data_IF_564455441351
#
_entry.id   IF_564455441351
#
_cell.length_a   1.000
_cell.length_b   1.000
_cell.length_c   1.000
_cell.angle_alpha   90.00
_cell.angle_beta   90.00
_cell.angle_gamma   90.00
#
_symmetry.space_group_name_H-M   'P 1'
#
loop_
_entity.id
_entity.type
_entity.pdbx_description
1 polymer ?
#
# COMPACT_ATOMS: atom_id res chain seq x y z
N UNK A 1 -25.20 11.53 64.65
CA UNK A 1 -26.21 10.70 64.40
C UNK A 1 -25.38 9.24 63.97
N UNK A 2 -26.26 8.53 64.83
CA UNK A 2 -25.61 7.21 64.44
C UNK A 2 -26.59 6.25 63.78
N UNK A 3 -25.78 5.66 63.13
CA UNK A 3 -26.30 4.27 61.64
C UNK A 3 -25.64 3.16 61.96
N UNK A 4 -25.21 2.48 62.72
CA UNK A 4 -24.88 0.92 62.43
C UNK A 4 -25.62 -0.10 61.56
N UNK A 5 -25.13 -0.69 60.76
CA UNK A 5 -25.56 -1.86 60.23
C UNK A 5 -24.67 -2.87 60.55
N UNK A 6 -25.42 -4.53 61.25
CA UNK A 6 -24.32 -5.17 61.58
C UNK A 6 -24.17 -5.94 60.66
N UNK A 7 -22.95 -6.85 61.23
CA UNK A 7 -22.48 -8.22 61.02
C UNK A 7 -23.13 -9.05 60.38
N UNK A 8 -23.24 -10.06 59.54
CA UNK A 8 -23.91 -11.29 58.89
C UNK A 8 -22.74 -12.11 58.85
N UNK A 9 -22.33 -12.90 59.75
CA UNK A 9 -21.28 -13.97 59.29
C UNK A 9 -22.27 -15.02 59.49
N UNK A 10 -21.31 -15.50 58.13
CA UNK A 10 -21.84 -16.57 57.37
C UNK A 10 -20.93 -17.64 57.22
N UNK A 11 -20.55 -18.86 58.36
CA UNK A 11 -19.65 -19.89 58.05
C UNK A 11 -19.67 -20.58 56.90
N UNK A 12 -19.01 -21.17 55.90
CA UNK A 12 -19.32 -21.76 55.30
C UNK A 12 -18.05 -22.94 55.22
N UNK A 13 -17.64 -24.36 55.41
CA UNK A 13 -17.02 -25.27 55.61
C UNK A 13 -15.93 -25.42 54.76
N UNK A 14 -14.76 -25.13 55.23
CA UNK A 14 -13.28 -26.05 54.52
C UNK A 14 -13.78 -27.55 53.99
N UNK A 15 -13.71 -27.89 52.52
CA UNK A 15 -13.60 -29.27 52.20
C UNK A 15 -12.00 -29.17 51.52
N UNK A 16 -11.09 -30.10 51.47
CA UNK A 16 -10.13 -29.77 51.68
C UNK A 16 -9.72 -30.51 49.91
N UNK A 17 -9.68 -30.12 48.96
CA UNK A 17 -9.41 -30.94 47.55
C UNK A 17 -7.80 -30.56 47.36
N UNK A 18 -6.94 -31.05 47.21
CA UNK A 18 -5.34 -31.38 47.13
C UNK A 18 -5.30 -31.16 45.40
N UNK A 19 -5.32 -30.15 44.80
CA UNK A 19 -5.17 -30.09 43.19
C UNK A 19 -3.61 -29.49 43.20
N UNK A 20 -2.98 -30.85 42.94
CA UNK A 20 -1.63 -31.18 42.49
C UNK A 20 -1.24 -29.96 40.95
N UNK A 21 -0.34 -29.01 40.72
CA UNK A 21 0.18 -28.01 39.45
C UNK A 21 0.08 -29.27 38.64
N UNK A 22 -0.25 -29.50 37.46
CA UNK A 22 -0.04 -30.22 36.26
C UNK A 22 0.78 -28.77 35.24
N UNK A 23 2.03 -28.87 35.94
CA UNK A 23 2.92 -27.60 34.77
C UNK A 23 2.61 -28.32 33.24
N UNK A 24 1.49 -27.61 32.52
CA UNK A 24 1.54 -27.98 31.41
C UNK A 24 2.36 -27.00 30.78
N UNK A 25 3.91 -27.65 30.41
CA UNK A 25 4.32 -27.82 29.04
C UNK A 25 3.10 -26.22 28.12
N UNK A 26 3.75 -25.46 27.46
CA UNK A 26 3.24 -24.60 26.61
C UNK A 26 3.73 -25.20 25.34
N UNK A 27 3.28 -25.96 24.79
CA UNK A 27 3.46 -26.46 23.37
C UNK A 27 3.60 -24.51 22.85
N UNK A 28 4.64 -24.44 21.88
CA UNK A 28 5.03 -23.44 21.04
C UNK A 28 4.08 -23.97 19.87
N UNK A 29 2.75 -22.73 19.83
CA UNK A 29 2.12 -23.43 18.62
C UNK A 29 3.24 -22.83 17.08
N UNK A 30 3.54 -23.94 16.75
CA UNK A 30 4.32 -24.09 15.20
C UNK A 30 3.12 -23.14 14.50
N UNK A 31 3.49 -21.97 13.85
CA UNK A 31 2.16 -21.44 12.65
C UNK A 31 2.23 -22.51 11.90
N UNK A 32 0.79 -22.83 11.43
CA UNK A 32 0.43 -23.70 10.95
C UNK A 32 0.75 -23.94 9.40
N UNK A 33 1.57 -25.35 8.95
CA UNK A 33 2.30 -25.30 8.18
C UNK A 33 1.15 -25.33 6.59
N UNK A 34 0.22 -25.38 6.97
CA UNK A 34 -1.27 -25.04 6.29
C UNK A 34 -1.56 -23.57 5.88
N UNK A 35 -0.79 -22.88 6.40
CA UNK A 35 -1.39 -21.11 6.29
C UNK A 35 -0.90 -21.35 4.92
N UNK A 36 -1.60 -21.16 3.95
CA UNK A 36 -1.77 -21.18 2.53
C UNK A 36 -0.96 -19.83 2.34
N UNK A 37 0.02 -20.15 1.49
CA UNK A 37 0.59 -18.84 1.05
C UNK A 37 -0.55 -17.89 0.40
N UNK A 38 0.15 -16.44 0.61
CA UNK A 38 -1.03 -15.52 -0.46
C UNK A 38 -0.78 -15.86 -2.16
N UNK A 39 -1.71 -16.45 -2.50
CA UNK A 39 -1.69 -16.04 -4.11
C UNK A 39 -0.50 -15.70 -4.77
N UNK A 40 0.47 -16.70 -5.42
CA UNK A 40 1.38 -15.83 -6.54
C UNK A 40 0.31 -15.46 -7.68
N UNK A 41 0.57 -13.96 -7.97
CA UNK A 41 -0.87 -13.83 -9.01
C UNK A 41 0.22 -14.27 -10.69
N UNK A 42 1.50 -14.69 -10.34
CA UNK A 42 1.97 -15.16 -11.94
C UNK A 42 1.86 -16.74 -11.70
N UNK A 43 1.66 -17.63 -11.10
CA UNK A 43 1.19 -18.73 -10.68
C UNK A 43 -0.30 -19.96 -10.66
N UNK A 44 -1.13 -18.37 -10.19
CA UNK A 44 -1.97 -18.71 -10.17
C UNK A 44 -3.41 -18.98 -11.37
N UNK A 45 -3.73 -19.81 -11.66
CA UNK A 45 -4.50 -20.50 -12.93
C UNK A 45 -5.56 -19.86 -12.92
N UNK A 46 -6.09 -19.34 -11.58
CA UNK A 46 -7.42 -17.91 -11.94
C UNK A 46 -7.55 -16.97 -12.11
N UNK A 47 -6.13 -16.36 -12.41
CA UNK A 47 -5.76 -14.71 -12.59
C UNK A 47 -5.58 -14.36 -14.15
N UNK A 48 -7.09 -14.10 -14.94
CA UNK A 48 -6.80 -13.99 -16.74
C UNK A 48 -6.14 -13.25 -16.94
N UNK A 49 -5.49 -13.52 -18.21
CA UNK A 49 -4.47 -13.28 -18.73
C UNK A 49 -4.20 -12.07 -18.54
N UNK A 50 -5.17 -10.86 -19.25
CA UNK A 50 -4.89 -9.47 -19.43
C UNK A 50 -4.47 -8.99 -17.91
N UNK A 51 -5.03 -9.29 -16.39
CA UNK A 51 -4.22 -9.10 -15.50
C UNK A 51 -2.79 -9.55 -15.20
N UNK A 52 -2.23 -10.70 -15.64
CA UNK A 52 -0.81 -10.74 -15.68
C UNK A 52 -0.05 -9.70 -16.47
N UNK A 53 -0.95 -9.53 -17.64
CA UNK A 53 -0.08 -8.34 -18.38
C UNK A 53 0.00 -7.04 -18.17
N UNK A 54 -1.22 -6.09 -17.46
CA UNK A 54 -1.06 -5.22 -16.56
C UNK A 54 -0.46 -4.98 -15.81
N UNK A 55 0.18 -6.33 -14.71
CA UNK A 55 0.90 -6.24 -13.49
C UNK A 55 2.47 -6.68 -14.22
N UNK A 56 2.70 -6.86 -15.73
CA UNK A 56 4.10 -6.92 -15.91
C UNK A 56 4.02 -5.87 -16.45
N UNK A 57 3.71 -4.79 -16.68
CA UNK A 57 3.87 -3.48 -17.29
C UNK A 57 3.79 -2.50 -16.26
N UNK A 58 3.54 -2.84 -14.95
CA UNK A 58 3.12 -2.51 -13.47
C UNK A 58 4.54 -1.92 -13.14
N UNK A 59 4.89 -3.46 -13.51
CA UNK A 59 6.41 -3.53 -12.65
C UNK A 59 8.17 -3.26 -13.78
N UNK A 60 7.31 -2.92 -14.93
CA UNK A 60 8.43 -2.09 -15.47
C UNK A 60 8.48 -1.12 -15.33
N UNK A 61 7.85 -0.46 -15.49
CA UNK A 61 7.08 1.11 -15.27
C UNK A 61 7.88 1.01 -13.89
N UNK A 62 7.21 0.87 -12.91
CA UNK A 62 8.27 0.51 -11.47
C UNK A 62 9.76 1.01 -12.19
N UNK A 63 10.23 -0.35 -12.16
CA UNK A 63 11.90 -0.62 -12.27
C UNK A 63 12.24 0.52 -13.16
N UNK A 64 11.16 1.43 -14.38
CA UNK A 64 12.19 2.53 -15.25
C UNK A 64 12.01 3.62 -14.13
N UNK A 65 11.17 3.76 -13.23
CA UNK A 65 11.34 4.68 -12.55
C UNK A 65 12.19 4.66 -10.98
N UNK A 66 12.44 3.49 -10.85
CA UNK A 66 13.63 3.60 -9.50
C UNK A 66 15.05 3.87 -10.24
N UNK A 67 15.05 3.21 -11.31
CA UNK A 67 16.73 3.92 -12.35
C UNK A 67 16.84 4.66 -12.57
N UNK A 68 15.72 5.87 -13.21
CA UNK A 68 15.69 7.06 -13.95
C UNK A 68 14.48 8.27 -13.20
N UNK A 69 13.83 7.60 -12.21
CA UNK A 69 13.11 9.18 -11.83
C UNK A 69 12.20 8.90 -12.50
N UNK A 70 12.38 10.53 -12.68
CA UNK A 70 11.19 11.36 -13.29
C UNK A 70 11.13 11.21 -14.84
N UNK A 71 12.22 11.18 -15.02
CA UNK A 71 12.13 10.71 -16.98
C UNK A 71 11.69 9.11 -17.04
N UNK A 72 12.16 8.14 -16.61
CA UNK A 72 11.61 6.89 -16.11
C UNK A 72 10.01 6.67 -16.57
N UNK A 73 9.80 7.84 -15.61
CA UNK A 73 8.02 7.94 -15.34
C UNK A 73 7.35 8.39 -16.60
N UNK A 74 7.68 9.58 -17.13
CA UNK A 74 8.01 10.16 -18.22
C UNK A 74 7.50 9.64 -19.38
N UNK A 75 8.42 8.73 -19.54
CA UNK A 75 8.64 7.87 -20.85
C UNK A 75 7.95 7.13 -20.99
N UNK A 76 6.92 6.59 -20.08
CA UNK A 76 5.59 5.59 -20.04
C UNK A 76 4.45 6.45 -20.66
N UNK A 77 4.71 7.54 -20.54
CA UNK A 77 3.15 8.13 -20.96
C UNK A 77 3.32 7.95 -22.60
N UNK A 78 1.97 8.05 -23.13
CA UNK A 78 1.51 8.33 -24.26
C UNK A 78 1.38 9.83 -24.86
N UNK A 79 1.84 10.08 -26.06
CA UNK A 79 1.65 11.74 -26.36
C UNK A 79 0.60 12.52 -25.98
N UNK A 80 -0.95 11.68 -25.88
CA UNK A 80 -1.79 12.59 -25.47
C UNK A 80 -1.90 12.20 -23.95
N UNK A 81 -1.01 11.44 -22.99
CA UNK A 81 -1.25 11.37 -21.31
C UNK A 81 -1.75 12.25 -20.81
N UNK A 82 -2.24 11.89 -19.45
CA UNK A 82 -2.31 13.29 -18.27
C UNK A 82 -2.09 12.40 -17.04
N UNK A 83 -1.53 13.38 -16.39
CA UNK A 83 -1.26 12.92 -14.95
C UNK A 83 -1.98 13.80 -14.13
N UNK A 84 -2.75 13.24 -12.92
CA UNK A 84 -3.22 13.96 -11.95
C UNK A 84 -2.51 13.64 -10.87
N UNK A 85 -2.01 15.05 -9.86
CA UNK A 85 -1.54 14.94 -8.90
C UNK A 85 -2.35 15.61 -7.63
N UNK A 86 -2.20 15.55 -6.51
CA UNK A 86 -3.19 15.62 -5.50
C UNK A 86 -3.21 16.96 -4.99
N UNK A 87 -3.66 17.89 -5.58
CA UNK A 87 -3.69 19.61 -5.45
C UNK A 87 -3.09 20.52 -6.62
N UNK A 88 -3.47 19.52 -7.80
CA UNK A 88 -1.94 20.26 -8.47
C UNK A 88 -3.27 20.57 -9.78
N UNK A 89 -3.00 21.37 -10.54
CA UNK A 89 -3.41 21.25 -12.03
C UNK A 89 -3.38 20.12 -12.57
N UNK A 90 -3.82 19.84 -14.07
CA UNK A 90 -3.69 18.47 -14.37
C UNK A 90 -2.22 18.78 -15.56
N UNK A 91 -1.71 17.74 -15.53
CA UNK A 91 -0.48 17.93 -16.59
C UNK A 91 -1.04 17.10 -17.90
N UNK A 92 -0.87 17.51 -19.07
CA UNK A 92 -1.66 17.29 -20.48
C UNK A 92 -0.37 17.08 -21.07
N UNK A 93 -0.22 16.14 -21.62
CA UNK A 93 0.59 15.47 -22.59
C UNK A 93 2.02 15.38 -22.00
N UNK A 94 2.41 14.30 -22.89
CA UNK A 94 3.89 13.99 -22.44
C UNK A 94 4.93 15.08 -22.23
N UNK A 95 4.71 16.03 -22.65
CA UNK A 95 5.57 16.82 -23.09
C UNK A 95 5.85 18.06 -21.61
N UNK A 96 4.60 18.21 -21.13
CA UNK A 96 4.08 18.45 -19.66
C UNK A 96 4.70 17.71 -19.08
N UNK A 97 4.25 16.80 -18.76
CA UNK A 97 4.85 15.43 -18.02
C UNK A 97 6.27 15.54 -17.44
N UNK A 98 6.88 15.50 -18.53
CA UNK A 98 8.25 15.37 -18.84
C UNK A 98 9.08 16.47 -18.23
N UNK A 99 8.45 17.70 -18.44
CA UNK A 99 8.80 18.99 -17.67
C UNK A 99 8.43 19.04 -16.24
N UNK A 100 7.42 18.38 -15.84
CA UNK A 100 7.04 18.21 -14.07
C UNK A 100 7.85 17.56 -13.48
N UNK A 101 8.11 15.90 -14.26
CA UNK A 101 8.55 14.72 -13.41
C UNK A 101 10.20 14.88 -13.93
N UNK A 102 10.71 15.42 -13.17
CA UNK A 102 12.47 16.00 -13.41
C UNK A 102 12.84 15.91 -11.91
N UNK A 103 12.51 14.54 -11.04
CA UNK A 103 13.41 14.40 -9.77
C UNK A 103 14.41 13.44 -10.57
N UNK A 104 15.29 13.36 -9.65
CA UNK A 104 16.51 12.19 -9.68
C UNK A 104 16.12 11.63 -8.37
N UNK A 105 16.15 9.79 -8.97
CA UNK A 105 16.55 8.78 -8.27
C UNK A 105 16.58 8.51 -6.82
N UNK A 106 17.77 9.65 -6.67
CA UNK A 106 19.02 8.98 -5.38
C UNK A 106 18.60 10.45 -4.66
N UNK A 107 17.68 11.12 -5.15
CA UNK A 107 17.06 12.40 -4.15
C UNK A 107 15.57 12.12 -3.38
N UNK A 108 14.37 11.67 -4.48
CA UNK A 108 13.37 11.48 -4.65
C UNK A 108 12.99 10.19 -4.98
N UNK A 109 12.45 8.88 -4.17
CA UNK A 109 12.39 7.67 -4.58
C UNK A 109 10.79 7.92 -4.48
N UNK A 110 9.97 7.11 -5.76
CA UNK A 110 8.57 6.86 -5.89
C UNK A 110 8.30 5.60 -6.44
N UNK A 111 7.95 4.47 -5.37
CA UNK A 111 7.57 3.41 -5.37
C UNK A 111 6.31 2.67 -5.14
N UNK A 112 5.53 1.87 -5.83
CA UNK A 112 3.97 1.37 -5.43
C UNK A 112 3.64 -0.47 -5.55
N UNK A 113 2.35 -0.54 -4.96
CA UNK A 113 2.27 -1.85 -4.87
C UNK A 113 0.82 -2.13 -6.02
N UNK A 114 0.73 -2.84 -6.88
CA UNK A 114 -0.76 -2.97 -7.85
C UNK A 114 -1.27 -3.35 -6.00
N UNK A 115 -2.63 -3.35 -5.95
CA UNK A 115 -3.62 -4.26 -5.58
C UNK A 115 -4.26 -5.02 -6.06
N UNK A 116 -5.16 -4.16 -7.22
CA UNK A 116 -5.69 -4.68 -8.73
C UNK A 116 -5.56 -4.19 -9.84
N UNK A 117 -6.02 -5.26 -11.16
CA UNK A 117 -6.16 -4.67 -12.15
C UNK A 117 -7.46 -5.24 -12.97
N UNK A 118 -7.86 -4.27 -14.05
CA UNK A 118 -8.91 -5.46 -14.85
C UNK A 118 -8.61 -4.88 -16.23
N UNK A 119 -8.51 -5.59 -17.33
CA UNK A 119 -8.17 -5.29 -18.54
C UNK A 119 -9.60 -5.52 -19.31
N UNK A 120 -9.16 -4.30 -20.16
CA UNK A 120 -11.15 -4.09 -20.90
C UNK A 120 -11.07 -5.30 -21.58
N UNK A 121 -12.77 -5.47 -22.45
CA UNK A 121 -13.30 -6.51 -22.83
C UNK A 121 -11.97 -6.70 -24.01
N UNK A 122 -11.87 -5.07 -24.53
CA UNK A 122 -11.04 -5.46 -26.11
C UNK A 122 -9.87 -5.80 -26.07
N UNK A 123 -9.18 -5.79 -24.57
CA UNK A 123 -7.82 -6.29 -24.52
C UNK A 123 -6.56 -5.24 -24.95
N UNK A 124 -7.18 -3.82 -25.24
CA UNK A 124 -6.14 -3.02 -25.37
C UNK A 124 -6.34 -1.86 -24.80
N UNK A 125 -6.95 -2.16 -24.01
CA UNK A 125 -7.10 -0.55 -22.67
C UNK A 125 -7.51 -1.74 -21.36
N UNK A 126 -6.92 -0.97 -19.86
CA UNK A 126 -7.00 -1.75 -19.04
C UNK A 126 -6.40 -0.53 -17.97
N UNK A 127 -6.53 -0.83 -16.42
CA UNK A 127 -6.05 -0.23 -15.07
C UNK A 127 -5.55 -1.04 -14.34
N UNK A 128 -4.61 -0.17 -13.41
CA UNK A 128 -4.20 -0.90 -12.21
C UNK A 128 -4.39 0.43 -11.42
N UNK A 129 -4.20 0.00 -9.67
CA UNK A 129 -4.57 1.09 -9.11
C UNK A 129 -4.10 0.21 -7.73
N UNK A 130 -3.53 0.78 -6.67
CA UNK A 130 -2.72 0.59 -5.63
C UNK A 130 -2.40 1.39 -4.71
N UNK A 131 -0.94 1.10 -4.31
CA UNK A 131 -0.52 2.08 -2.88
C UNK A 131 0.65 2.55 -3.42
N UNK A 132 1.03 3.72 -3.24
CA UNK A 132 2.21 4.33 -3.43
C UNK A 132 3.15 4.78 -2.28
N UNK A 133 4.33 5.41 -2.24
CA UNK A 133 5.32 5.68 -1.55
C UNK A 133 6.10 6.00 -1.74
N UNK A 134 6.53 7.54 -1.80
CA UNK A 134 7.39 8.63 -1.96
C UNK A 134 8.41 8.80 -0.91
N UNK A 135 9.83 9.15 -1.02
CA UNK A 135 10.66 8.57 0.13
C UNK A 135 11.71 10.31 -0.62
N UNK A 136 11.80 11.08 0.58
CA UNK A 136 12.74 11.82 0.41
C UNK A 136 13.46 12.15 1.89
N UNK A 137 13.87 13.42 1.93
CA UNK A 137 14.54 14.01 3.11
C UNK A 137 14.63 15.40 2.96
N UNK A 138 14.04 15.99 4.44
CA UNK A 138 13.65 17.33 4.39
C UNK A 138 14.58 17.99 4.22
N UNK A 139 14.88 19.71 4.78
CA UNK A 139 15.81 20.61 5.17
C UNK A 139 17.15 20.11 6.01
N UNK A 140 16.62 18.98 7.39
CA UNK A 140 17.11 18.78 7.89
C UNK A 140 18.12 17.62 7.54
N UNK A 141 17.62 17.07 6.84
CA UNK A 141 18.25 15.64 6.73
C UNK A 141 17.23 14.75 6.70
N UNK A 142 16.29 14.31 7.52
CA UNK A 142 15.56 13.65 8.09
C UNK A 142 14.47 12.75 6.73
N UNK A 143 14.49 11.56 6.99
CA UNK A 143 13.49 10.69 6.19
C UNK A 143 12.27 11.49 6.32
N UNK A 144 11.91 11.61 5.05
CA UNK A 144 10.21 11.73 4.63
C UNK A 144 9.57 10.87 4.04
N UNK A 145 8.40 10.28 4.29
CA UNK A 145 7.82 9.10 3.75
C UNK A 145 6.40 9.98 3.20
N UNK A 146 6.02 10.05 2.35
CA UNK A 146 4.41 10.58 1.56
C UNK A 146 3.75 9.32 1.15
N UNK A 147 2.50 8.74 1.51
CA UNK A 147 1.92 7.51 1.41
C UNK A 147 0.72 8.15 0.29
N UNK A 148 0.37 7.18 -0.41
CA UNK A 148 -1.11 7.82 -1.12
C UNK A 148 -1.49 6.58 -1.89
N UNK A 149 -2.65 6.46 -2.72
CA UNK A 149 -3.21 5.69 -3.85
C UNK A 149 -3.11 6.38 -4.88
N UNK A 150 -2.85 5.32 -5.65
CA UNK A 150 -2.69 5.72 -7.50
C UNK A 150 -3.99 4.81 -8.15
N UNK A 151 -3.96 5.23 -9.64
CA UNK A 151 -4.82 4.68 -10.15
C UNK A 151 -4.04 4.81 -11.32
N UNK A 152 -3.62 3.84 -12.62
CA UNK A 152 -2.73 4.37 -13.88
C UNK A 152 -3.89 3.10 -14.81
N UNK A 153 -4.00 4.20 -15.66
CA UNK A 153 -4.96 3.57 -16.90
C UNK A 153 -4.24 3.43 -18.62
N UNK A 154 -3.93 2.30 -18.92
CA UNK A 154 -3.10 1.54 -19.79
C UNK A 154 -3.80 1.69 -21.35
N UNK A 155 -3.17 1.88 -21.78
CA UNK A 155 -3.67 1.81 -23.33
C UNK A 155 -2.69 1.20 -24.18
N UNK A 156 -2.96 0.18 -24.84
CA UNK A 156 -2.15 -0.26 -25.95
C UNK A 156 -2.63 0.55 -28.09
N UNK A 157 -1.16 1.25 -28.44
CA UNK A 157 -1.42 1.79 -29.42
C UNK A 157 -1.17 0.85 -30.49
N UNK A 158 -1.50 1.28 -31.89
CA UNK A 158 -1.63 0.33 -33.12
C UNK A 158 -0.70 -0.47 -33.59
N UNK A 159 0.82 0.44 -32.45
CA UNK A 159 1.83 -0.30 -32.59
C UNK A 159 2.01 -1.48 -32.06
N UNK A 160 1.18 -1.53 -31.14
CA UNK A 160 1.25 -2.98 -30.41
C UNK A 160 1.89 -2.46 -28.56
N UNK A 161 2.40 -1.31 -28.93
CA UNK A 161 3.19 -1.03 -27.54
C UNK A 161 2.10 -0.23 -26.06
N UNK A 162 2.48 -0.46 -25.33
CA UNK A 162 1.63 -0.09 -24.11
C UNK A 162 2.13 1.17 -23.28
N UNK A 163 1.00 2.19 -23.10
CA UNK A 163 1.40 3.73 -22.72
C UNK A 163 0.34 3.64 -21.93
N UNK A 164 0.68 4.78 -20.67
CA UNK A 164 0.21 5.54 -19.74
C UNK A 164 -1.02 6.47 -20.39
N UNK A 165 -2.30 6.60 -20.06
CA UNK A 165 -2.88 7.54 -20.91
C UNK A 165 -3.74 8.22 -19.67
N UNK A 166 -3.51 7.58 -18.44
CA UNK A 166 -4.05 8.69 -17.66
C UNK A 166 -3.02 7.87 -15.86
N UNK A 167 -2.29 8.91 -15.44
CA UNK A 167 -2.09 8.59 -13.74
C UNK A 167 -2.68 9.20 -12.84
N UNK A 168 -3.50 9.03 -11.84
CA UNK A 168 -3.78 9.48 -11.09
C UNK A 168 -2.96 9.49 -9.78
N UNK A 169 -2.56 10.05 -8.60
CA UNK A 169 -2.13 9.84 -7.33
C UNK A 169 -2.99 11.38 -6.38
N UNK A 170 -3.20 10.26 -5.14
CA UNK A 170 -3.93 11.04 -4.01
C UNK A 170 -2.96 10.34 -2.61
N UNK A 171 -2.69 11.55 -2.21
CA UNK A 171 -2.19 11.34 -1.00
C UNK A 171 -2.93 10.88 0.19
N UNK A 172 -2.47 9.97 0.99
CA UNK A 172 -3.02 9.51 2.33
C UNK A 172 -2.81 10.68 3.46
N UNK A 173 -3.95 11.29 4.25
CA UNK A 173 -3.75 11.84 5.47
C UNK A 173 -2.88 10.97 6.33
N UNK A 174 -1.99 11.41 7.37
CA UNK A 174 -1.17 10.54 8.17
C UNK A 174 -2.35 10.29 9.32
N UNK A 175 -2.14 8.36 9.35
CA UNK A 175 -3.21 8.27 10.13
C UNK A 175 -2.99 8.23 11.40
N UNK A 176 -4.41 8.92 12.03
CA UNK A 176 -5.09 9.93 13.24
C UNK A 176 -4.38 9.29 14.52
N UNK A 177 -3.53 8.18 14.26
CA UNK A 177 -2.64 8.02 15.80
C UNK A 177 -1.77 8.58 16.34
N UNK A 178 -0.89 9.25 15.54
CA UNK A 178 0.42 9.77 15.92
C UNK A 178 0.39 11.63 16.28
N UNK A 179 -0.79 12.10 15.77
CA UNK A 179 -1.05 13.57 16.17
C UNK A 179 -1.31 13.72 17.62
N UNK A 180 -2.40 12.93 18.08
CA UNK A 180 -3.12 13.06 19.59
C UNK A 180 -2.34 12.51 20.83
N UNK A 181 -0.90 12.38 20.28
CA UNK A 181 0.17 11.86 21.79
C UNK A 181 -0.01 13.77 22.54
N UNK A 182 -1.01 13.76 23.21
CA UNK A 182 -0.83 14.96 24.02
C UNK A 182 0.45 15.48 25.15
N UNK A 183 1.38 16.18 25.24
CA UNK A 183 2.51 16.15 25.88
C UNK A 183 2.34 15.47 26.79
N UNK A 184 2.75 14.43 27.81
CA UNK A 184 2.44 13.93 28.99
C UNK A 184 2.33 14.98 30.25
N UNK A 185 1.54 14.88 31.07
CA UNK A 185 1.29 15.87 32.25
C UNK A 185 2.54 14.58 33.39
#
# INVERSE_FOLDING_TARGET
MAGSWRVLLCRVVLAGALVAPTAGFGQLAFPDANAQAAPNPLTDTTVKPGKVQLYDLEARFAKDVLERGGAGFADWFAEDGVALGNGAAPLIGKVAIAKSANWNPKVYQLTWTPTDALMGPSGDMGYTWGHFEGHSKDVNGNPVTTTGRYMTIWRKGADGVWKVVLDAGANEEPKAGDCCKLPGH
#
